data_IF_124520248536
#
_entry.id   IF_124520248536
#
_cell.length_a   1.000
_cell.length_b   1.000
_cell.length_c   1.000
_cell.angle_alpha   90.00
_cell.angle_beta   90.00
_cell.angle_gamma   90.00
#
_symmetry.space_group_name_H-M   'P 1'
#
loop_
_entity.id
_entity.type
_entity.pdbx_description
1 polymer ?
#
# COMPACT_ATOMS: atom_id res chain seq x y z
N UNK A 1 -4.16 -22.01 33.54
CA UNK A 1 -3.94 -21.02 32.87
C UNK A 1 -2.91 -20.18 32.97
N UNK A 2 -1.53 -20.04 33.03
CA UNK A 2 -0.51 -19.00 33.34
C UNK A 2 -1.07 -17.78 32.68
N UNK A 3 -0.99 -16.61 33.44
CA UNK A 3 -0.64 -15.21 32.37
C UNK A 3 0.25 -14.61 32.23
N UNK A 4 0.63 -14.66 31.52
CA UNK A 4 2.04 -14.43 31.51
C UNK A 4 2.04 -12.91 31.02
N UNK A 5 2.71 -11.98 31.56
CA UNK A 5 2.28 -10.43 31.29
C UNK A 5 3.99 -10.05 30.77
N UNK A 6 3.56 -9.24 28.99
CA UNK A 6 4.76 -9.46 28.60
C UNK A 6 4.73 -7.56 28.42
N UNK A 7 5.52 -6.92 29.05
CA UNK A 7 5.51 -5.26 28.28
C UNK A 7 6.51 -5.41 27.21
N UNK A 8 6.38 -4.04 26.53
CA UNK A 8 7.00 -3.74 25.33
C UNK A 8 6.97 -2.22 25.31
N UNK A 9 8.18 -1.73 24.88
CA UNK A 9 8.86 -0.39 24.80
C UNK A 9 9.37 -0.64 23.66
N UNK A 10 9.38 0.73 22.82
CA UNK A 10 9.88 1.45 21.47
C UNK A 10 10.48 2.51 21.41
N UNK A 11 12.34 2.71 21.74
CA UNK A 11 12.97 3.51 22.08
C UNK A 11 14.51 3.48 21.13
N UNK A 12 14.85 4.79 21.28
CA UNK A 12 15.84 4.93 20.03
C UNK A 12 17.76 4.84 20.97
N UNK A 13 18.17 3.66 20.42
CA UNK A 13 19.43 3.67 21.09
C UNK A 13 20.11 3.94 19.91
N UNK A 14 20.72 5.23 19.83
CA UNK A 14 21.51 6.48 19.16
C UNK A 14 20.39 6.59 18.26
N UNK A 15 20.87 6.60 16.48
CA UNK A 15 19.91 6.65 15.54
C UNK A 15 19.40 4.96 15.21
N UNK A 16 19.73 3.80 15.88
CA UNK A 16 18.65 2.46 15.71
C UNK A 16 17.28 2.53 16.41
N UNK A 17 15.72 2.33 16.01
CA UNK A 17 14.93 2.32 16.51
C UNK A 17 14.97 0.54 17.19
N UNK A 18 15.25 0.49 18.46
CA UNK A 18 15.29 -0.93 19.14
C UNK A 18 13.44 -1.45 19.70
N UNK A 19 13.18 -2.29 19.37
CA UNK A 19 12.18 -2.98 20.00
C UNK A 19 12.19 -3.90 21.42
N UNK A 20 12.06 -3.88 22.58
CA UNK A 20 12.22 -4.46 23.65
C UNK A 20 10.94 -4.87 24.31
N UNK A 21 11.25 -6.40 24.42
CA UNK A 21 10.19 -7.26 25.29
C UNK A 21 10.75 -7.75 26.24
N UNK A 22 9.52 -7.24 27.51
CA UNK A 22 10.49 -7.66 28.67
C UNK A 22 9.19 -8.45 29.88
N UNK A 23 9.73 -8.93 30.57
CA UNK A 23 8.56 -9.27 31.79
C UNK A 23 8.90 -8.82 32.87
N UNK A 24 9.56 -7.78 33.06
CA UNK A 24 10.25 -7.06 34.51
C UNK A 24 9.75 -5.69 33.72
N UNK A 25 8.95 -5.20 34.84
CA UNK A 25 8.21 -4.20 34.98
C UNK A 25 9.10 -2.72 34.83
N UNK A 26 10.37 -3.13 35.52
CA UNK A 26 11.38 -1.87 36.42
C UNK A 26 11.42 -1.30 35.11
N UNK A 27 12.15 -2.63 34.06
CA UNK A 27 12.84 -2.47 32.86
C UNK A 27 12.12 -2.04 31.95
N UNK A 28 11.20 -1.79 31.78
CA UNK A 28 9.87 -1.56 30.93
C UNK A 28 9.85 0.01 31.43
N UNK A 29 9.94 0.61 32.34
CA UNK A 29 9.51 2.07 33.03
C UNK A 29 10.66 2.36 32.65
N UNK A 30 12.05 2.22 32.94
CA UNK A 30 12.96 2.62 32.66
C UNK A 30 13.20 3.10 30.94
N UNK A 31 13.12 2.15 29.98
CA UNK A 31 12.91 2.09 29.12
C UNK A 31 12.26 3.50 28.30
N UNK A 32 10.80 3.10 29.20
CA UNK A 32 9.75 3.95 28.70
C UNK A 32 10.08 5.72 29.13
N UNK A 33 10.78 6.15 29.96
CA UNK A 33 11.41 7.56 30.32
C UNK A 33 12.40 7.75 29.50
N UNK A 34 13.10 6.93 28.43
CA UNK A 34 13.75 7.33 27.16
C UNK A 34 12.99 8.00 26.15
N UNK A 35 11.87 7.23 26.06
CA UNK A 35 10.74 7.83 25.23
C UNK A 35 10.33 9.03 25.41
N UNK A 36 9.88 9.50 26.54
CA UNK A 36 9.23 10.83 26.81
C UNK A 36 10.38 12.02 26.47
N UNK A 37 11.93 11.58 26.87
CA UNK A 37 12.64 12.63 26.02
C UNK A 37 12.54 12.68 24.51
N UNK A 38 12.24 11.85 23.80
CA UNK A 38 12.21 11.81 22.47
C UNK A 38 10.73 13.00 21.91
N UNK A 39 11.23 14.39 21.57
CA UNK A 39 10.20 15.13 20.98
C UNK A 39 10.21 14.40 19.21
N UNK A 40 9.13 14.08 19.23
CA UNK A 40 9.03 13.56 17.68
C UNK A 40 8.82 15.45 17.04
N UNK A 41 9.65 15.44 16.38
CA UNK A 41 9.59 16.27 15.62
C UNK A 41 9.43 16.71 13.78
N UNK A 42 8.96 15.50 13.90
CA UNK A 42 9.06 15.00 11.79
C UNK A 42 7.55 13.94 11.95
N UNK A 43 6.47 14.47 11.29
CA UNK A 43 5.75 14.09 10.45
C UNK A 43 5.40 14.15 9.08
N UNK A 44 5.69 12.65 8.68
CA UNK A 44 5.37 12.64 7.19
C UNK A 44 4.07 12.49 6.20
N UNK A 45 3.88 12.88 5.67
CA UNK A 45 2.85 12.42 4.99
C UNK A 45 3.28 12.60 3.71
N UNK A 46 3.39 11.13 3.04
CA UNK A 46 3.37 10.78 1.53
C UNK A 46 2.19 9.96 1.01
N UNK A 47 2.40 10.59 -0.21
CA UNK A 47 1.45 10.24 -1.24
C UNK A 47 2.18 9.50 -2.73
N UNK A 48 2.56 7.80 -2.56
CA UNK A 48 3.49 7.56 -3.45
C UNK A 48 2.38 7.15 -4.92
N UNK A 49 2.60 7.67 -5.69
CA UNK A 49 1.61 7.63 -7.08
C UNK A 49 2.88 6.95 -8.16
N UNK A 50 3.40 6.28 -7.49
CA UNK A 50 4.60 5.65 -8.55
C UNK A 50 5.89 5.85 -7.74
N UNK A 51 6.65 5.05 -8.15
CA UNK A 51 8.09 4.85 -8.32
C UNK A 51 9.21 4.23 -9.33
N UNK A 52 10.50 4.90 -9.75
CA UNK A 52 11.55 4.55 -10.64
C UNK A 52 12.73 4.02 -9.84
N UNK A 53 13.12 3.04 -10.94
CA UNK A 53 14.03 2.41 -10.90
C UNK A 53 14.60 2.69 -11.57
N UNK A 54 16.32 3.23 -11.60
CA UNK A 54 17.45 3.54 -12.35
C UNK A 54 18.84 2.61 -12.60
N UNK A 55 19.39 1.94 -13.42
CA UNK A 55 20.47 1.64 -13.67
C UNK A 55 21.27 2.71 -14.38
N UNK A 56 22.58 2.92 -13.68
CA UNK A 56 23.06 4.10 -14.34
C UNK A 56 24.74 3.71 -13.93
N UNK A 57 25.61 3.63 -14.85
CA UNK A 57 27.16 3.34 -15.03
C UNK A 57 27.33 4.92 -15.34
N UNK A 58 28.71 4.82 -14.22
CA UNK A 58 29.45 6.26 -13.40
C UNK A 58 30.68 5.68 -13.96
N UNK A 59 31.37 5.48 -15.38
CA UNK A 59 32.57 5.20 -16.00
C UNK A 59 33.65 6.39 -15.81
N UNK A 60 34.62 6.31 -14.64
CA UNK A 60 35.82 7.14 -15.54
C UNK A 60 35.96 8.64 -15.36
N UNK A 61 35.00 9.59 -14.76
CA UNK A 61 34.72 11.01 -14.96
C UNK A 61 34.11 11.27 -16.34
N UNK A 62 33.78 11.00 -16.95
CA UNK A 62 32.95 10.88 -18.41
C UNK A 62 31.49 11.22 -18.31
N UNK A 63 31.22 11.00 -16.95
CA UNK A 63 29.66 10.96 -16.76
C UNK A 63 28.54 10.11 -16.32
N UNK A 64 27.69 10.05 -15.52
CA UNK A 64 26.88 9.18 -15.57
C UNK A 64 25.98 9.12 -16.56
N UNK A 65 25.48 7.60 -17.34
CA UNK A 65 24.61 7.20 -18.07
C UNK A 65 23.94 5.83 -17.65
N UNK A 66 23.22 6.39 -18.16
CA UNK A 66 21.68 5.48 -17.59
C UNK A 66 21.96 4.14 -18.50
N UNK A 67 21.47 3.27 -18.06
CA UNK A 67 21.12 1.86 -19.03
C UNK A 67 20.05 0.95 -18.82
N UNK A 68 19.40 1.06 -17.87
CA UNK A 68 17.93 0.93 -17.73
C UNK A 68 17.12 2.07 -17.30
N UNK A 69 16.18 1.77 -17.14
CA UNK A 69 15.09 2.74 -16.24
C UNK A 69 13.56 1.61 -16.61
N UNK A 70 13.41 1.07 -15.00
CA UNK A 70 11.72 0.48 -14.57
C UNK A 70 10.90 1.78 -13.76
N UNK A 71 9.89 1.60 -14.17
CA UNK A 71 9.21 2.21 -13.32
C UNK A 71 7.65 1.70 -12.98
N UNK A 72 7.18 1.63 -11.83
CA UNK A 72 5.53 1.07 -11.79
C UNK A 72 4.86 1.96 -11.37
N UNK A 73 3.88 3.06 -12.17
CA UNK A 73 3.09 3.89 -12.15
C UNK A 73 1.77 3.69 -11.58
N UNK A 74 1.05 4.37 -10.84
CA UNK A 74 -0.61 4.26 -10.94
C UNK A 74 -0.77 4.64 -12.21
N UNK A 75 -2.24 3.89 -12.45
CA UNK A 75 -2.82 3.97 -13.87
C UNK A 75 -4.35 4.11 -13.59
N UNK A 76 -4.70 4.03 -14.56
CA UNK A 76 -6.44 4.58 -14.61
C UNK A 76 -6.90 2.63 -14.73
N UNK A 77 -8.30 2.64 -13.52
CA UNK A 77 -7.90 1.06 -13.85
C UNK A 77 -9.01 0.92 -15.20
N UNK A 78 -8.59 0.06 -15.23
CA UNK A 78 -8.93 -0.43 -16.77
C UNK A 78 -10.02 -2.07 -16.57
N UNK A 79 -10.93 -2.07 -16.92
CA UNK A 79 -12.13 -2.85 -16.71
C UNK A 79 -12.46 -3.37 -17.57
N UNK A 80 -12.36 -5.13 -18.16
CA UNK A 80 -12.78 -6.12 -19.16
C UNK A 80 -13.49 -6.92 -18.71
N UNK A 81 -14.30 -7.44 -19.94
CA UNK A 81 -15.16 -8.48 -20.01
C UNK A 81 -14.71 -9.45 -20.68
N UNK A 82 -15.06 -10.96 -19.97
CA UNK A 82 -14.53 -12.28 -21.20
C UNK A 82 -15.76 -12.77 -21.61
N UNK A 83 -16.14 -12.29 -23.17
CA UNK A 83 -17.21 -12.65 -23.94
C UNK A 83 -15.79 -13.69 -24.80
N UNK A 84 -16.33 -15.16 -24.93
CA UNK A 84 -16.58 -15.91 -25.76
C UNK A 84 -15.12 -16.07 -25.69
N UNK A 85 -14.43 -16.27 -24.66
CA UNK A 85 -12.78 -16.51 -24.55
C UNK A 85 -12.13 -15.38 -25.00
N UNK A 86 -12.44 -13.94 -25.67
CA UNK A 86 -12.05 -12.61 -25.85
C UNK A 86 -12.42 -11.53 -24.81
N UNK A 87 -11.57 -11.36 -24.17
CA UNK A 87 -11.47 -10.23 -23.08
C UNK A 87 -11.48 -8.91 -24.43
N UNK A 88 -12.54 -8.50 -23.69
CA UNK A 88 -13.33 -6.82 -24.23
C UNK A 88 -13.24 -5.47 -23.06
N UNK A 89 -12.70 -4.71 -23.57
CA UNK A 89 -12.88 -3.43 -22.57
C UNK A 89 -13.69 -2.77 -22.39
N UNK A 90 -14.98 -2.46 -21.36
CA UNK A 90 -16.18 -2.09 -21.09
C UNK A 90 -15.91 -0.17 -22.00
N UNK A 91 -16.97 0.25 -22.14
CA UNK A 91 -17.01 1.64 -22.84
C UNK A 91 -16.58 2.54 -21.38
N UNK A 92 -15.52 3.66 -21.40
CA UNK A 92 -15.50 4.49 -20.43
C UNK A 92 -16.31 4.79 -19.66
N UNK A 93 -17.67 5.10 -19.75
CA UNK A 93 -18.54 5.08 -18.72
C UNK A 93 -18.89 4.31 -17.88
N UNK A 94 -19.62 3.27 -18.49
CA UNK A 94 -19.54 1.47 -17.75
C UNK A 94 -18.38 1.12 -16.98
N UNK A 95 -17.21 1.92 -17.34
CA UNK A 95 -15.86 1.32 -16.43
C UNK A 95 -15.74 2.13 -15.46
N UNK A 96 -15.95 3.61 -15.42
CA UNK A 96 -15.72 4.44 -14.71
C UNK A 96 -17.07 4.35 -13.45
N UNK A 97 -18.45 3.67 -14.02
CA UNK A 97 -19.36 3.68 -13.05
C UNK A 97 -19.22 2.22 -12.41
N UNK A 98 -18.43 1.27 -12.63
CA UNK A 98 -18.09 0.05 -12.32
C UNK A 98 -17.15 0.18 -11.34
N UNK A 99 -15.68 1.14 -11.24
CA UNK A 99 -14.70 1.37 -10.59
C UNK A 99 -15.07 2.03 -9.09
N UNK A 100 -16.10 3.51 -9.55
CA UNK A 100 -16.83 4.25 -8.53
C UNK A 100 -17.50 3.14 -7.59
N UNK A 101 -18.29 1.76 -7.88
CA UNK A 101 -19.10 1.15 -7.02
C UNK A 101 -18.39 -0.01 -6.31
N UNK A 102 -16.64 -0.43 -6.78
CA UNK A 102 -15.73 -0.87 -6.59
C UNK A 102 -15.11 -0.47 -5.64
N UNK A 103 -14.81 1.16 -5.62
CA UNK A 103 -14.34 1.55 -4.76
C UNK A 103 -15.41 2.20 -3.63
N UNK A 104 -15.79 1.86 -3.50
CA UNK A 104 -17.31 1.89 -2.29
C UNK A 104 -17.47 1.12 -1.64
N UNK A 105 -17.02 -0.04 -2.10
CA UNK A 105 -16.95 -1.47 -1.55
C UNK A 105 -18.70 -2.35 -1.48
N UNK A 106 -18.71 -2.36 -2.63
CA UNK A 106 -20.35 -2.52 -3.34
C UNK A 106 -20.07 -3.82 -3.32
N UNK A 107 -20.55 -4.94 -2.92
CA UNK A 107 -20.49 -6.70 -3.44
C UNK A 107 -21.33 -6.81 -4.74
N UNK A 108 -22.86 -6.33 -4.92
CA UNK A 108 -23.13 -5.79 -6.04
C UNK A 108 -23.74 -5.01 -6.61
N UNK A 109 -23.96 -4.59 -7.85
CA UNK A 109 -24.01 -2.94 -8.12
C UNK A 109 -25.50 -3.84 -9.47
N UNK A 110 -25.93 -2.72 -9.69
CA UNK A 110 -26.82 -2.61 -11.01
C UNK A 110 -26.71 -1.53 -11.60
N UNK A 111 -26.67 -1.53 -12.69
CA UNK A 111 -26.76 -0.30 -13.63
C UNK A 111 -27.69 -0.26 -14.77
N UNK A 112 -28.82 0.48 -14.53
CA UNK A 112 -30.22 0.49 -14.91
C UNK A 112 -31.08 -1.10 -14.88
N UNK A 113 -31.80 -1.46 -16.37
CA UNK A 113 -32.07 -3.08 -16.17
C UNK A 113 -31.19 -3.48 -16.67
N UNK A 114 -30.01 -3.15 -16.81
CA UNK A 114 -29.67 -4.31 -17.98
C UNK A 114 -28.19 -4.94 -17.34
N UNK A 115 -27.67 -4.48 -16.96
CA UNK A 115 -26.16 -4.76 -15.96
C UNK A 115 -25.94 -4.52 -14.70
N UNK A 116 -26.03 -6.15 -14.47
CA UNK A 116 -25.83 -6.62 -13.07
C UNK A 116 -23.92 -6.96 -12.80
N UNK A 117 -23.55 -6.47 -11.62
CA UNK A 117 -22.01 -6.50 -11.33
C UNK A 117 -22.20 -7.20 -10.19
N UNK A 118 -21.51 -8.66 -9.92
CA UNK A 118 -21.01 -9.04 -8.53
C UNK A 118 -19.56 -9.08 -8.53
N UNK A 119 -18.87 -8.20 -7.22
CA UNK A 119 -17.35 -7.77 -7.55
C UNK A 119 -16.91 -8.89 -6.57
N UNK A 120 -17.90 -9.58 -5.52
CA UNK A 120 -17.33 -10.79 -5.12
C UNK A 120 -17.02 -11.61 -5.64
N UNK A 121 -17.38 -11.97 -6.80
CA UNK A 121 -17.52 -13.28 -7.59
C UNK A 121 -16.71 -13.07 -9.04
N UNK A 122 -16.77 -11.81 -9.13
CA UNK A 122 -16.24 -10.48 -10.85
C UNK A 122 -16.42 -11.33 -11.64
N UNK A 123 -18.07 -10.39 -11.99
CA UNK A 123 -19.40 -11.75 -12.67
C UNK A 123 -19.93 -10.12 -13.61
N UNK A 124 -19.89 -10.02 -14.44
CA UNK A 124 -21.29 -9.13 -15.22
C UNK A 124 -21.99 -9.84 -16.33
N UNK A 125 -23.46 -9.50 -15.82
CA UNK A 125 -24.00 -10.28 -17.04
C UNK A 125 -25.38 -9.33 -17.45
N UNK A 126 -25.98 -9.21 -18.42
CA UNK A 126 -26.81 -8.25 -18.56
C UNK A 126 -28.61 -9.31 -18.37
#
# INVERSE_FOLDING_TARGET
KDKVVVFWVSYLEGQQRVLLFTQDERVAYHARGKIDAEKSNLEIFLSIRGIGLSLVNNTNNIGVTELAYVSANDSAAVWEVNVAHKWKMLTLELASWIEERWRLDCKKAQMKEYVHVDFGRCLLWN
#
